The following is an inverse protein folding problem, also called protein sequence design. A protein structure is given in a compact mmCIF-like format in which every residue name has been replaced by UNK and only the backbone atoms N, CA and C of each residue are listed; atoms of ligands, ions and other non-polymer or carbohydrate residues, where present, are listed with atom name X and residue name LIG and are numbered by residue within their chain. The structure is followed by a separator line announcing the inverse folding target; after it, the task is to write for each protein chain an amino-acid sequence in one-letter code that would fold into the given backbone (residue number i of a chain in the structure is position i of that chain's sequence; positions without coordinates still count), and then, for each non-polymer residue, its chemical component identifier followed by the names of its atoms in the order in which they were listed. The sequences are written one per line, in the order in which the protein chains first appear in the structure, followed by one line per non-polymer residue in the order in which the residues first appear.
data_IF_901995767014
#
_entry.id   IF_901995767014
#
_cell.length_a   1.000
_cell.length_b   1.000
_cell.length_c   1.000
_cell.angle_alpha   90.00
_cell.angle_beta   90.00
_cell.angle_gamma   90.00
#
_symmetry.space_group_name_H-M   'P 1'
#
loop_
_entity.id
_entity.type
_entity.pdbx_description
1 polymer ?
#
# COMPACT_ATOMS: atom_id res chain seq x y z
N UNK A 1 28.30 10.95 -23.50
CA UNK A 1 28.63 9.54 -22.91
C UNK A 1 27.22 8.75 -22.83
N UNK A 2 27.23 7.57 -23.18
CA UNK A 2 26.05 6.33 -22.86
C UNK A 2 26.56 5.08 -22.88
N UNK A 3 25.72 4.60 -21.99
CA UNK A 3 26.21 2.79 -21.88
C UNK A 3 25.12 2.46 -22.26
N UNK A 4 24.59 1.32 -22.33
CA UNK A 4 22.97 0.77 -22.15
C UNK A 4 23.60 -0.79 -22.93
N UNK A 5 22.84 -1.80 -22.18
CA UNK A 5 22.73 -3.09 -22.43
C UNK A 5 21.14 -3.60 -22.36
N UNK A 6 20.83 -4.00 -23.18
CA UNK A 6 19.64 -4.81 -23.26
C UNK A 6 19.77 -5.99 -23.43
N UNK A 7 18.64 -7.04 -22.71
CA UNK A 7 18.21 -7.99 -23.19
C UNK A 7 17.11 -8.43 -23.40
N UNK A 8 16.31 -9.30 -24.30
CA UNK A 8 14.77 -9.53 -24.44
C UNK A 8 14.56 -10.89 -25.51
N UNK A 9 13.53 -11.28 -25.00
CA UNK A 9 13.18 -13.08 -26.05
C UNK A 9 11.77 -12.08 -26.66
N UNK A 10 11.46 -12.98 -27.65
CA UNK A 10 9.56 -12.79 -28.67
C UNK A 10 9.84 -13.60 -29.51
N UNK A 11 8.54 -13.80 -29.60
CA UNK A 11 7.93 -15.23 -30.01
C UNK A 11 6.77 -14.36 -31.12
N UNK A 12 6.41 -14.76 -32.71
CA UNK A 12 5.88 -14.42 -33.46
C UNK A 12 4.51 -15.48 -32.74
N UNK A 13 3.45 -15.19 -32.70
CA UNK A 13 1.88 -16.22 -32.30
C UNK A 13 0.62 -15.29 -33.15
N UNK A 14 0.01 -15.96 -33.99
CA UNK A 14 -1.03 -15.99 -34.52
C UNK A 14 -0.92 -14.30 -35.42
N UNK A 15 0.24 -14.32 -36.20
CA UNK A 15 0.84 -12.64 -37.08
C UNK A 15 1.49 -12.17 -36.07
N UNK A 16 0.95 -11.74 -34.86
CA UNK A 16 1.73 -11.06 -33.65
C UNK A 16 2.99 -11.18 -32.83
N UNK A 17 3.72 -10.53 -33.44
CA UNK A 17 5.07 -10.47 -32.38
C UNK A 17 4.82 -10.01 -31.34
N UNK A 18 5.01 -10.94 -30.23
CA UNK A 18 5.22 -10.34 -28.74
C UNK A 18 6.55 -10.47 -27.74
N UNK A 19 6.94 -9.52 -27.47
CA UNK A 19 8.20 -9.87 -26.78
C UNK A 19 8.56 -9.18 -25.38
N UNK A 20 9.19 -9.45 -24.40
CA UNK A 20 9.89 -9.31 -23.49
C UNK A 20 10.78 -8.60 -23.53
N UNK A 21 11.30 -8.07 -22.79
CA UNK A 21 12.76 -7.54 -22.44
C UNK A 21 13.15 -6.87 -21.53
N UNK A 22 14.55 -6.37 -20.68
CA UNK A 22 14.92 -5.82 -19.59
C UNK A 22 16.25 -4.65 -20.40
N UNK A 23 16.03 -3.46 -20.36
CA UNK A 23 17.42 -2.72 -20.26
C UNK A 23 18.23 -2.28 -19.37
N UNK A 24 19.46 -1.71 -19.18
CA UNK A 24 19.80 -1.07 -18.29
C UNK A 24 21.05 0.16 -18.58
N UNK A 25 20.91 1.35 -18.30
CA UNK A 25 21.51 2.08 -18.98
C UNK A 25 22.43 3.12 -18.15
N UNK A 26 22.88 3.82 -18.74
CA UNK A 26 23.23 4.97 -17.96
C UNK A 26 23.83 6.29 -19.29
N UNK A 27 23.65 7.45 -19.16
CA UNK A 27 23.97 8.52 -19.86
C UNK A 27 24.68 9.80 -19.40
N UNK A 28 25.12 10.76 -20.08
CA UNK A 28 26.00 12.29 -19.74
C UNK A 28 25.31 12.66 -20.47
N UNK A 29 24.15 13.69 -20.50
CA UNK A 29 23.64 15.38 -20.53
C UNK A 29 23.90 16.31 -19.88
N UNK A 30 24.60 17.19 -20.60
CA UNK A 30 24.74 18.59 -19.97
C UNK A 30 25.57 18.30 -18.24
N UNK A 31 26.04 17.58 -18.41
CA UNK A 31 26.92 17.28 -17.40
C UNK A 31 26.09 16.48 -15.91
N UNK A 32 24.67 16.01 -16.54
CA UNK A 32 24.02 15.28 -15.14
C UNK A 32 24.89 13.84 -15.40
N UNK A 33 24.63 13.03 -14.56
CA UNK A 33 24.39 11.21 -15.21
C UNK A 33 22.98 10.95 -14.52
N UNK A 34 22.58 10.02 -15.48
CA UNK A 34 21.08 9.74 -15.30
C UNK A 34 21.61 8.17 -15.77
N UNK A 35 20.91 7.49 -14.68
CA UNK A 35 20.65 5.84 -14.65
C UNK A 35 19.36 5.37 -14.55
N UNK A 36 18.89 4.38 -15.40
CA UNK A 36 17.85 3.77 -15.59
C UNK A 36 17.75 2.14 -15.79
N UNK A 37 16.68 1.55 -15.49
CA UNK A 37 16.50 0.13 -15.67
C UNK A 37 15.26 0.20 -15.90
N UNK A 38 14.59 -0.63 -17.13
CA UNK A 38 13.45 -0.44 -17.74
C UNK A 38 12.94 -1.86 -17.43
N UNK A 39 12.04 -2.33 -17.88
CA UNK A 39 11.03 -3.38 -18.51
C UNK A 39 9.86 -3.10 -19.15
N UNK A 40 9.65 -4.10 -19.92
CA UNK A 40 8.97 -4.35 -21.01
C UNK A 40 8.28 -5.99 -20.62
N UNK A 41 6.88 -6.08 -20.35
CA UNK A 41 6.67 -7.77 -20.08
C UNK A 41 5.20 -7.19 -19.82
N UNK A 42 3.94 -8.12 -20.39
CA UNK A 42 2.79 -8.16 -19.68
C UNK A 42 2.58 -8.67 -18.20
N UNK A 43 3.47 -9.25 -17.68
CA UNK A 43 3.79 -9.44 -16.38
C UNK A 43 5.12 -9.15 -15.98
N UNK A 44 5.58 -8.40 -14.99
CA UNK A 44 6.91 -8.44 -14.37
C UNK A 44 6.89 -8.83 -12.61
N UNK A 45 7.62 -9.38 -12.54
CA UNK A 45 7.90 -9.72 -10.91
C UNK A 45 8.85 -10.42 -10.39
N UNK A 46 8.95 -10.40 -8.69
CA UNK A 46 10.41 -11.00 -8.24
C UNK A 46 10.08 -11.53 -8.01
N UNK A 47 10.75 -12.70 -8.00
CA UNK A 47 10.67 -14.40 -7.18
C UNK A 47 11.61 -14.58 -5.97
N UNK A 48 11.12 -15.18 -5.23
CA UNK A 48 12.52 -14.87 -3.81
C UNK A 48 11.69 -16.81 -3.78
N UNK A 49 12.84 -17.58 -4.08
CA UNK A 49 13.21 -18.93 -3.95
C UNK A 49 12.99 -19.12 -2.60
N UNK A 50 11.83 -19.72 -2.10
CA UNK A 50 11.76 -20.75 -0.90
C UNK A 50 11.52 -21.97 -0.63
N UNK A 51 12.20 -22.52 0.32
CA UNK A 51 11.90 -24.17 0.73
C UNK A 51 11.60 -25.16 0.13
N UNK A 52 9.89 -24.19 -0.13
CA UNK A 52 8.86 -24.94 -0.53
C UNK A 52 8.06 -24.24 -2.11
N UNK A 53 8.75 -23.67 -2.76
CA UNK A 53 8.23 -22.63 -3.92
C UNK A 53 8.98 -21.40 -4.03
N UNK A 54 8.11 -21.22 -5.28
CA UNK A 54 8.48 -19.56 -5.16
C UNK A 54 7.54 -18.34 -4.65
N UNK A 55 8.07 -17.47 -4.07
CA UNK A 55 7.17 -16.42 -3.10
C UNK A 55 7.24 -15.17 -4.05
N UNK A 56 6.09 -14.23 -4.33
CA UNK A 56 6.02 -13.39 -5.39
C UNK A 56 5.77 -11.72 -4.55
N UNK A 57 6.42 -11.78 -3.52
CA UNK A 57 6.83 -10.13 -3.00
C UNK A 57 6.01 -8.80 -3.92
N UNK A 58 6.24 -8.90 -4.87
CA UNK A 58 6.16 -8.17 -5.73
C UNK A 58 5.56 -8.40 -7.26
N UNK A 59 4.31 -8.31 -7.93
CA UNK A 59 4.92 -8.34 -9.28
C UNK A 59 4.00 -6.93 -10.09
N UNK A 60 4.07 -6.80 -11.30
CA UNK A 60 2.81 -5.71 -12.22
C UNK A 60 1.91 -6.67 -13.03
N UNK A 61 1.13 -6.38 -13.03
CA UNK A 61 0.12 -7.31 -14.32
C UNK A 61 -1.27 -6.21 -14.62
N UNK A 62 -1.54 -6.08 -15.49
CA UNK A 62 -2.66 -5.08 -15.88
C UNK A 62 -2.83 -3.82 -15.89
N UNK A 63 -2.06 -3.26 -15.92
CA UNK A 63 -1.53 -1.55 -14.88
C UNK A 63 -1.80 -1.99 -13.94
N UNK A 64 -1.58 -2.89 -12.72
CA UNK A 64 -1.62 -3.03 -11.33
C UNK A 64 -0.14 -3.65 -10.85
N UNK A 65 0.23 -3.04 -9.58
CA UNK A 65 0.56 -3.29 -9.09
C UNK A 65 0.47 -4.17 -7.76
N UNK A 66 1.32 -5.34 -7.16
CA UNK A 66 0.69 -6.03 -6.26
C UNK A 66 1.69 -6.69 -5.36
N UNK A 67 1.25 -5.83 -4.00
CA UNK A 67 2.37 -5.73 -2.84
C UNK A 67 2.02 -6.87 -2.00
N UNK A 68 2.40 -8.00 -1.92
CA UNK A 68 1.93 -8.67 -0.44
C UNK A 68 2.48 -8.24 0.90
N UNK A 69 3.53 -7.61 1.08
CA UNK A 69 4.04 -6.71 2.30
C UNK A 69 5.08 -5.59 1.70
N UNK A 70 4.47 -4.77 2.98
CA UNK A 70 6.07 -3.65 2.43
C UNK A 70 6.40 -2.91 4.12
N UNK A 71 7.12 -2.89 3.63
CA UNK A 71 8.13 -1.96 4.85
C UNK A 71 8.67 -0.71 4.57
N UNK A 72 8.39 0.66 4.95
CA UNK A 72 8.35 1.64 4.37
C UNK A 72 8.16 2.65 5.71
N UNK A 73 9.47 3.58 5.31
CA UNK A 73 10.29 4.31 6.35
C UNK A 73 8.84 5.57 6.32
N UNK A 74 9.00 6.23 5.17
CA UNK A 74 8.37 7.49 5.25
C UNK A 74 7.24 7.58 3.83
N UNK A 75 5.73 7.43 4.01
CA UNK A 75 5.43 7.46 2.66
C UNK A 75 4.62 9.14 2.56
N UNK A 76 4.64 9.97 1.74
CA UNK A 76 3.79 10.58 0.61
C UNK A 76 2.89 9.72 -0.10
N UNK A 77 1.51 10.03 -0.04
CA UNK A 77 0.50 9.76 -0.67
C UNK A 77 -0.86 11.12 -1.02
N UNK A 78 -0.81 11.27 -1.76
CA UNK A 78 -1.54 12.38 -2.62
C UNK A 78 -2.68 12.05 -2.69
N UNK A 79 -3.44 10.62 -2.52
CA UNK A 79 -4.35 10.55 -2.42
C UNK A 79 -4.86 8.79 -2.12
N UNK A 80 -5.36 8.02 -1.84
CA UNK A 80 -5.83 6.79 -1.57
C UNK A 80 -7.24 6.39 -1.68
N UNK A 81 -7.33 5.17 -2.02
CA UNK A 81 -8.99 4.74 -2.18
C UNK A 81 -8.37 3.09 -1.24
N UNK A 82 -9.57 3.08 -0.10
CA UNK A 82 -8.86 2.09 0.62
C UNK A 82 -10.32 1.40 0.90
N UNK A 83 -10.58 -0.26 0.83
CA UNK A 83 -11.14 -1.12 0.23
C UNK A 83 -11.91 -1.57 1.30
N UNK A 84 -11.12 -1.57 2.65
CA UNK A 84 -11.54 -2.02 4.21
C UNK A 84 -11.15 -1.06 5.25
N UNK A 85 -9.88 -0.89 5.72
CA UNK A 85 -9.66 0.04 6.79
C UNK A 85 -8.00 0.29 6.35
N UNK A 86 -7.37 1.00 7.04
CA UNK A 86 -6.33 1.68 7.99
C UNK A 86 -6.54 1.09 9.16
N UNK A 87 -5.54 0.51 10.26
CA UNK A 87 -5.61 0.46 11.16
C UNK A 87 -4.21 0.44 12.19
N UNK A 88 -4.15 0.00 12.94
CA UNK A 88 -2.70 0.06 14.15
C UNK A 88 -3.13 -1.60 14.54
N UNK A 89 -1.66 -2.24 14.20
CA UNK A 89 -1.58 -3.71 14.69
C UNK A 89 -2.10 -3.95 16.14
N UNK A 90 -2.09 -3.47 16.66
CA UNK A 90 -3.35 -3.79 18.10
C UNK A 90 -4.23 -3.45 18.19
N UNK A 91 -5.15 -2.86 16.99
CA UNK A 91 -6.35 -2.81 17.13
C UNK A 91 -7.26 -4.07 17.78
N UNK A 92 -7.84 -3.24 18.84
CA UNK A 92 -9.07 -4.05 19.35
C UNK A 92 -10.33 -2.78 19.66
N UNK A 93 -11.69 -3.65 18.94
CA UNK A 93 -12.86 -2.68 19.18
C UNK A 93 -13.19 -2.23 20.50
N UNK A 94 -13.00 -0.84 20.52
CA UNK A 94 -13.63 -0.55 21.94
C UNK A 94 -12.36 -0.72 22.88
N UNK A 95 -11.47 -0.67 22.79
CA UNK A 95 -10.25 -1.54 23.64
C UNK A 95 -8.94 -0.93 23.66
N UNK A 96 -8.37 -0.87 22.42
CA UNK A 96 -7.06 -0.58 21.62
C UNK A 96 -6.49 -0.35 20.43
N UNK A 97 -5.67 0.44 20.29
CA UNK A 97 -5.25 1.21 19.32
C UNK A 97 -6.65 2.25 18.26
N UNK A 98 -5.93 2.42 16.94
CA UNK A 98 -7.00 3.30 16.32
C UNK A 98 -7.36 2.46 14.99
N UNK A 99 -8.42 2.55 14.40
CA UNK A 99 -8.82 2.09 12.87
C UNK A 99 -10.01 3.22 12.24
N UNK A 100 -9.26 3.37 11.34
CA UNK A 100 -10.26 3.99 10.06
C UNK A 100 -11.02 3.55 8.80
N UNK A 101 -11.93 3.09 8.69
CA UNK A 101 -13.01 2.04 8.06
C UNK A 101 -13.23 2.70 6.50
N UNK A 102 -13.78 1.82 5.86
CA UNK A 102 -14.79 2.37 4.56
C UNK A 102 -15.84 2.57 4.69
N UNK A 103 -16.45 2.42 5.86
CA UNK A 103 -17.67 2.79 6.45
C UNK A 103 -18.15 3.95 7.01
N UNK A 104 -16.85 5.25 7.28
CA UNK A 104 -16.58 6.05 7.75
C UNK A 104 -16.56 6.15 8.86
N UNK A 105 -16.12 4.92 9.59
CA UNK A 105 -15.30 5.49 11.46
C UNK A 105 -14.49 5.26 11.24
N UNK A 106 -14.57 6.30 11.90
CA UNK A 106 -12.75 6.62 12.93
C UNK A 106 -13.13 6.04 14.38
N UNK A 107 -12.16 5.57 14.99
CA UNK A 107 -11.87 4.87 16.58
C UNK A 107 -10.85 5.36 17.05
N UNK A 108 -10.48 5.36 18.17
CA UNK A 108 -9.26 5.72 18.83
C UNK A 108 -9.28 5.26 20.15
N UNK A 109 -9.18 4.41 20.40
CA UNK A 109 -8.91 3.36 21.50
C UNK A 109 -7.81 3.66 22.62
N UNK A 110 -8.17 3.71 24.08
CA UNK A 110 -6.41 3.72 24.89
C UNK A 110 -6.75 2.49 25.61
N UNK A 111 -5.21 1.66 25.64
CA UNK A 111 -5.24 0.77 26.21
C UNK A 111 -4.95 1.00 27.53
N UNK A 112 -4.64 1.92 28.23
CA UNK A 112 -3.60 2.64 29.57
C UNK A 112 -5.16 2.89 30.64
N UNK A 113 -5.06 2.48 31.86
CA UNK A 113 -5.96 2.39 32.62
C UNK A 113 -6.47 3.66 32.58
N UNK A 114 -7.40 3.97 33.19
CA UNK A 114 -8.34 5.08 33.27
C UNK A 114 -8.20 5.68 31.41
N UNK A 115 -8.03 4.60 30.30
CA UNK A 115 -7.99 4.91 29.14
C UNK A 115 -9.98 5.17 28.73
N UNK A 116 -10.04 6.21 27.65
CA UNK A 116 -11.23 6.85 27.17
C UNK A 116 -11.02 5.91 26.04
N UNK A 117 -12.26 6.18 25.16
CA UNK A 117 -12.25 6.12 23.83
C UNK A 117 -12.83 6.97 23.33
N UNK A 118 -12.74 7.38 21.79
CA UNK A 118 -13.44 8.29 21.06
C UNK A 118 -13.82 7.46 19.66
N UNK A 119 -14.87 7.89 18.97
CA UNK A 119 -15.49 7.35 18.08
C UNK A 119 -16.27 8.48 16.98
N UNK A 120 -15.98 8.64 15.78
CA UNK A 120 -16.42 9.60 14.42
C UNK A 120 -17.04 8.87 13.86
N UNK A 121 -17.98 8.50 13.51
CA UNK A 121 -19.36 7.78 12.83
C UNK A 121 -20.12 8.89 11.75
N UNK A 122 -21.13 8.30 10.96
CA UNK A 122 -21.94 8.76 10.32
C UNK A 122 -23.16 9.72 10.99
N UNK A 123 -23.01 9.69 12.80
CA UNK A 123 -24.51 10.10 13.15
C UNK A 123 -23.57 11.58 14.13
N UNK A 124 -22.06 10.92 14.27
CA UNK A 124 -21.44 12.37 14.75
C UNK A 124 -20.02 11.83 15.88
N UNK A 125 -19.65 12.48 16.60
CA UNK A 125 -19.06 12.03 17.54
C UNK A 125 -19.27 11.59 18.84
N UNK A 126 -18.85 11.01 19.46
CA UNK A 126 -18.87 10.88 20.97
C UNK A 126 -17.44 10.49 21.68
N UNK A 127 -17.13 10.43 23.16
CA UNK A 127 -16.29 10.51 23.96
C UNK A 127 -16.86 9.48 25.05
N UNK A 128 -16.13 8.69 24.99
CA UNK A 128 -16.34 7.64 26.65
C UNK A 128 -15.03 7.25 27.57
N UNK A 129 -15.49 7.38 28.84
CA UNK A 129 -14.56 7.06 29.99
C UNK A 129 -13.76 5.90 30.01
N UNK A 130 -13.20 5.10 30.84
CA UNK A 130 -12.80 3.88 31.34
C UNK A 130 -13.63 2.42 31.03
N UNK A 131 -14.79 2.80 31.80
CA UNK A 131 -16.25 2.38 31.93
C UNK A 131 -17.28 2.18 30.99
N UNK A 132 -16.65 3.21 29.53
CA UNK A 132 -17.82 3.07 28.61
C UNK A 132 -18.73 4.02 29.05
N UNK A 133 -18.86 4.86 30.17
CA UNK A 133 -19.85 6.15 29.86
C UNK A 133 -19.61 7.23 29.16
N UNK A 134 -20.54 7.32 28.05
CA UNK A 134 -20.41 8.56 27.24
C UNK A 134 -20.14 9.87 28.09
N UNK A 135 -18.95 10.27 28.10
CA UNK A 135 -18.84 12.30 28.47
C UNK A 135 -18.84 12.92 27.76
N UNK A 136 -18.95 12.55 26.29
CA UNK A 136 -19.56 13.48 25.67
C UNK A 136 -19.90 12.86 24.33
N UNK A 137 -20.76 13.90 23.95
CA UNK A 137 -21.01 13.67 22.46
C UNK A 137 -21.48 14.96 21.05
N UNK A 138 -21.34 14.79 20.29
CA UNK A 138 -21.60 15.88 19.59
C UNK A 138 -21.86 15.14 17.82
N UNK A 139 -22.81 15.63 17.38
CA UNK A 139 -23.79 15.30 15.98
C UNK A 139 -25.40 15.60 15.94
N UNK A 140 -25.16 14.57 14.60
CA UNK A 140 -27.03 14.63 14.16
C UNK A 140 -27.66 14.64 15.60
N UNK A 141 -28.76 15.09 15.59
CA UNK A 141 -30.03 14.68 16.60
C UNK A 141 -31.00 14.93 15.67
N UNK A 142 -31.70 13.27 15.25
CA UNK A 142 -32.96 13.64 14.67
C UNK A 142 -34.01 13.86 15.39
#
# INVERSE_FOLDING_TARGET
GSAVYSIGTGVTYNGQYHAAGLSVGAEVKGGVVSTKILASADQFAVLNPATNGYTLPFFIQGSQTFIVSALIQDASITNAKIGSYIQSNNYVAGKAGWRIDKNGVLEMNSALTGGGRSVFDSNGMAVYDQNGVKRFAAGYKP
#
